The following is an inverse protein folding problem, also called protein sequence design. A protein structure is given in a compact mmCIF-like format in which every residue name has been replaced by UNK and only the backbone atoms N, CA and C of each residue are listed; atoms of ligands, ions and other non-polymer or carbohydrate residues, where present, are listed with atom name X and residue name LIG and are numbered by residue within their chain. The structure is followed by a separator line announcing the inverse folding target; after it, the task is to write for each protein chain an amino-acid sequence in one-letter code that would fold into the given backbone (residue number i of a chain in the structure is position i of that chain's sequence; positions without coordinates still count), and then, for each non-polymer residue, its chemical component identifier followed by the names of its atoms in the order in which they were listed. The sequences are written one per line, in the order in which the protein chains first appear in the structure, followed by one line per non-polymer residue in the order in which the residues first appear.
data_IF_690076104677
#
_entry.id   IF_690076104677
#
_cell.length_a   1.000
_cell.length_b   1.000
_cell.length_c   1.000
_cell.angle_alpha   90.00
_cell.angle_beta   90.00
_cell.angle_gamma   90.00
#
_symmetry.space_group_name_H-M   'P 1'
#
loop_
_entity.id
_entity.type
_entity.pdbx_description
1 polymer ?
#
# COMPACT_ATOMS: atom_id res chain seq x y z
N UNK A 1 -12.24 -2.62 3.90
CA UNK A 1 -12.19 -1.26 2.83
C UNK A 1 -11.32 -2.19 1.56
N UNK A 2 -10.80 -1.59 0.65
CA UNK A 2 -10.15 -2.05 -0.83
C UNK A 2 -8.97 -1.96 -0.80
N UNK A 3 -8.37 -2.93 -1.63
CA UNK A 3 -7.05 -3.14 -2.02
C UNK A 3 -6.75 -2.17 -2.87
N UNK A 4 -6.96 -0.87 -2.80
CA UNK A 4 -6.25 0.25 -4.22
C UNK A 4 -5.84 -0.38 -5.13
N UNK A 5 -4.60 -0.32 -5.41
CA UNK A 5 -3.33 -0.35 -6.06
C UNK A 5 -3.29 -1.70 -6.50
N UNK A 6 -3.57 -2.50 -5.55
CA UNK A 6 -3.88 -4.18 -6.80
C UNK A 6 -5.42 -4.04 -7.05
N UNK A 7 -6.52 -3.21 -6.60
CA UNK A 7 -7.80 -3.34 -7.61
C UNK A 7 -7.32 -2.77 -8.98
N UNK A 8 -6.86 -1.69 -8.91
CA UNK A 8 -6.17 -0.77 -10.28
C UNK A 8 -5.98 -1.36 -11.42
N UNK A 9 -5.32 -2.61 -11.17
CA UNK A 9 -4.59 -3.89 -12.07
C UNK A 9 -5.70 -4.85 -12.50
N UNK A 10 -7.12 -4.80 -11.61
CA UNK A 10 -8.49 -6.21 -12.24
C UNK A 10 -7.95 -7.05 -11.72
N UNK A 11 -6.60 -7.39 -10.97
CA UNK A 11 -6.69 -8.78 -10.55
C UNK A 11 -6.96 -9.03 -9.16
N UNK A 12 -7.09 -9.96 -8.60
CA UNK A 12 -7.24 -10.81 -7.18
C UNK A 12 -6.56 -9.96 -6.54
N UNK A 13 -6.46 -9.56 -5.20
CA UNK A 13 -5.97 -9.64 -4.39
C UNK A 13 -5.20 -11.07 -3.39
N UNK A 14 -3.99 -11.30 -3.21
CA UNK A 14 -3.24 -12.53 -2.58
C UNK A 14 -4.19 -12.40 -1.38
N UNK A 15 -4.18 -14.12 -1.37
CA UNK A 15 -4.76 -14.70 0.28
C UNK A 15 -3.69 -13.75 1.65
N UNK A 16 -4.36 -13.73 2.63
CA UNK A 16 -3.99 -13.14 3.93
C UNK A 16 -2.99 -12.39 3.74
N UNK A 17 -1.56 -13.00 4.82
CA UNK A 17 -0.68 -11.73 4.94
C UNK A 17 0.05 -11.19 3.19
N UNK A 18 0.13 -11.96 2.39
CA UNK A 18 0.77 -11.91 1.11
C UNK A 18 -0.35 -10.46 0.34
N UNK A 19 -1.35 -10.18 0.79
CA UNK A 19 -2.12 -9.32 0.12
C UNK A 19 -1.44 -7.98 0.69
N UNK A 20 -1.00 -7.70 1.63
CA UNK A 20 -0.37 -6.66 1.61
C UNK A 20 1.04 -6.06 1.04
N UNK A 21 1.72 -7.28 0.77
CA UNK A 21 2.84 -7.59 -0.02
C UNK A 21 2.65 -7.54 -1.59
N UNK A 22 1.78 -8.23 -1.67
CA UNK A 22 1.00 -7.76 -2.96
C UNK A 22 0.84 -6.08 -3.52
N UNK A 23 0.13 -5.73 -2.48
CA UNK A 23 -0.44 -4.68 -2.30
C UNK A 23 0.43 -3.49 -2.63
N UNK A 24 1.75 -3.65 -1.88
CA UNK A 24 2.74 -2.50 -1.77
C UNK A 24 3.61 -2.68 -3.22
N UNK A 25 3.89 -4.07 -3.69
CA UNK A 25 4.57 -4.09 -5.13
C UNK A 25 4.15 -3.49 -6.13
N UNK A 26 2.22 -3.32 -5.93
CA UNK A 26 1.52 -2.79 -7.42
C UNK A 26 1.21 -1.62 -6.59
N UNK A 27 2.12 -0.56 -6.03
CA UNK A 27 2.03 0.74 -6.21
C UNK A 27 2.74 1.55 -7.24
N UNK A 28 3.94 0.87 -7.82
CA UNK A 28 4.38 1.11 -9.20
C UNK A 28 3.58 1.56 -9.88
N UNK A 29 4.26 2.27 -11.19
CA UNK A 29 3.60 2.39 -12.66
C UNK A 29 3.61 1.33 -13.80
N UNK A 30 2.32 1.01 -13.49
CA UNK A 30 2.18 -0.16 -15.05
C UNK A 30 1.14 0.88 -16.05
N UNK A 31 1.53 1.09 -16.86
CA UNK A 31 0.57 1.40 -17.90
C UNK A 31 -0.18 0.51 -18.28
N UNK A 32 -1.38 0.83 -18.45
CA UNK A 32 -2.04 2.29 -18.84
C UNK A 32 -2.98 2.64 -17.65
N UNK A 33 -2.75 1.85 -16.52
CA UNK A 33 -3.48 2.10 -15.36
C UNK A 33 -3.04 2.79 -14.27
N UNK A 34 -1.86 3.93 -14.69
CA UNK A 34 -1.47 5.25 -13.81
C UNK A 34 -0.35 4.86 -13.41
N UNK A 35 0.21 6.46 -12.27
CA UNK A 35 1.81 6.20 -11.98
C UNK A 35 1.92 5.55 -10.96
N UNK A 36 3.05 5.82 -10.39
CA UNK A 36 3.69 5.39 -9.12
C UNK A 36 3.01 5.91 -8.26
N UNK A 37 2.08 5.12 -7.21
CA UNK A 37 1.60 5.55 -5.81
C UNK A 37 2.55 6.38 -4.96
N UNK A 38 3.50 6.11 -4.36
CA UNK A 38 4.56 6.16 -3.54
C UNK A 38 5.59 7.16 -4.48
N UNK A 39 5.42 7.74 -5.66
CA UNK A 39 6.19 9.04 -5.71
C UNK A 39 5.95 10.79 -5.03
N UNK A 40 4.44 10.23 -5.05
CA UNK A 40 3.98 12.05 -4.47
C UNK A 40 4.24 11.55 -3.16
N UNK A 41 4.07 12.69 -2.02
CA UNK A 41 3.90 12.78 -0.28
C UNK A 41 2.17 12.28 -0.37
N UNK A 42 1.35 12.95 -0.73
CA UNK A 42 0.27 13.41 -0.32
C UNK A 42 -0.74 11.83 -0.94
N UNK A 43 0.16 11.69 -2.01
CA UNK A 43 -0.75 10.20 -2.47
C UNK A 43 -0.14 8.87 -1.92
N UNK A 44 1.05 8.58 -1.49
CA UNK A 44 1.98 7.93 -0.45
C UNK A 44 1.78 8.18 0.83
N UNK A 45 1.14 9.34 1.70
CA UNK A 45 0.69 9.28 3.09
C UNK A 45 -0.54 8.55 2.83
N UNK A 46 -1.82 9.01 1.88
CA UNK A 46 -2.83 8.15 2.04
C UNK A 46 -2.96 7.07 1.65
N UNK A 47 -2.11 6.45 0.76
CA UNK A 47 -1.71 5.26 0.54
C UNK A 47 -1.37 4.35 1.71
N UNK A 48 -0.28 5.17 2.61
CA UNK A 48 0.08 3.93 3.88
C UNK A 48 -1.07 4.42 5.00
N UNK A 49 -1.90 5.38 5.27
CA UNK A 49 -3.16 5.10 5.89
C UNK A 49 -4.14 3.87 5.42
N UNK A 50 -4.53 3.67 4.00
CA UNK A 50 -5.72 3.35 3.91
C UNK A 50 -5.31 1.38 3.81
N UNK A 51 -3.97 1.23 3.41
CA UNK A 51 -3.34 0.07 3.55
C UNK A 51 -3.18 -0.52 5.00
N UNK A 52 -2.82 0.20 5.76
CA UNK A 52 -2.64 0.33 7.45
C UNK A 52 -4.08 0.31 7.91
N UNK A 53 -5.22 0.76 7.32
CA UNK A 53 -6.06 0.67 8.06
C UNK A 53 -7.08 -0.57 7.44
N UNK A 54 -7.23 -0.84 5.87
CA UNK A 54 -7.18 -2.61 5.35
C UNK A 54 -6.70 -3.63 6.22
N UNK A 55 -5.44 -3.51 6.81
CA UNK A 55 -4.63 -4.66 7.26
C UNK A 55 -5.17 -4.86 8.52
N UNK A 56 -5.14 -3.38 9.29
CA UNK A 56 -5.23 -3.86 10.89
C UNK A 56 -7.22 -4.57 10.64
N UNK A 57 -7.96 -3.90 10.12
CA UNK A 57 -9.14 -4.26 9.95
C UNK A 57 -9.32 -6.44 9.35
N UNK A 58 -8.89 -6.71 8.96
CA UNK A 58 -8.26 -7.84 8.34
C UNK A 58 -7.86 -8.70 9.66
N UNK A 59 -6.88 -8.14 10.34
CA UNK A 59 -6.34 -8.55 11.49
C UNK A 59 -7.16 -8.93 12.75
N UNK A 60 -8.20 -8.14 12.76
CA UNK A 60 -9.26 -7.90 13.76
C UNK A 60 -8.30 -7.07 15.29
N UNK A 61 -7.16 -6.23 14.63
CA UNK A 61 -6.14 -5.00 15.25
C UNK A 61 -6.88 -3.24 14.70
N UNK A 62 -7.12 -2.89 15.92
CA UNK A 62 -7.55 -1.20 15.72
C UNK A 62 -6.76 -0.59 15.22
N UNK A 63 -5.66 -0.95 14.78
CA UNK A 63 -4.73 -0.36 13.58
C UNK A 63 -3.85 0.84 14.79
N UNK A 64 -2.57 1.15 13.82
CA UNK A 64 -1.88 2.08 14.58
C UNK A 64 -2.53 3.60 14.43
N UNK A 65 -2.23 3.97 15.58
CA UNK A 65 -3.36 5.56 15.94
C UNK A 65 -2.06 6.77 15.50
N UNK A 66 -2.98 7.65 14.49
CA UNK A 66 -2.50 8.39 14.32
C UNK A 66 -2.13 8.51 12.52
N UNK A 67 -1.54 9.63 12.08
CA UNK A 67 -0.68 10.48 10.55
C UNK A 67 0.15 9.65 10.61
N UNK A 68 0.68 8.96 9.19
CA UNK A 68 2.02 8.73 8.82
C UNK A 68 3.11 9.44 8.91
N UNK A 69 4.17 9.09 9.87
CA UNK A 69 5.36 10.13 10.22
C UNK A 69 6.05 10.34 9.07
N UNK A 70 7.06 11.59 9.37
CA UNK A 70 8.59 11.45 8.59
C UNK A 70 9.12 10.40 8.25
N UNK A 71 9.48 10.04 7.07
CA UNK A 71 9.90 8.98 6.27
C UNK A 71 9.64 7.85 6.97
N UNK A 72 8.27 7.84 6.61
CA UNK A 72 7.48 6.55 6.50
C UNK A 72 7.23 5.99 5.33
N UNK A 73 7.08 7.09 4.49
CA UNK A 73 6.60 6.78 2.69
C UNK A 73 8.19 6.20 2.35
N UNK A 74 9.33 6.93 2.71
CA UNK A 74 10.70 6.63 2.28
C UNK A 74 11.35 5.09 3.13
N UNK A 75 10.47 4.43 3.73
CA UNK A 75 10.97 3.17 4.40
C UNK A 75 10.02 2.30 3.61
N UNK A 76 8.87 2.74 3.28
CA UNK A 76 7.64 2.06 2.44
C UNK A 76 8.55 1.56 1.03
N UNK A 77 9.05 2.79 0.52
CA UNK A 77 9.64 2.84 -1.00
C UNK A 77 11.00 1.71 -1.00
N UNK A 78 11.65 2.00 0.48
CA UNK A 78 12.97 1.05 0.66
C UNK A 78 12.41 -0.48 1.03
N UNK A 79 11.46 -0.30 1.35
CA UNK A 79 10.88 -2.05 1.70
C UNK A 79 11.12 -2.80 -0.38
N UNK A 80 9.89 -1.44 -0.71
CA UNK A 80 9.45 -2.18 -2.20
C UNK A 80 10.49 -2.56 -3.23
N UNK A 81 11.54 -1.65 -3.09
CA UNK A 81 13.10 -2.29 -3.58
C UNK A 81 13.48 -3.36 -3.06
N UNK A 82 13.56 -3.70 -2.22
CA UNK A 82 13.72 -5.15 -1.17
C UNK A 82 13.31 -6.19 -1.84
N UNK A 83 11.47 -5.94 -2.15
CA UNK A 83 11.30 -6.99 -2.07
C UNK A 83 10.99 -7.48 -3.80
N UNK A 84 11.38 -6.70 -5.04
CA UNK A 84 11.64 -6.59 -6.42
C UNK A 84 12.71 -7.16 -6.74
#
# INVERSE_FOLDING_TARGET
MSWTSTERYRIRPAPGGLALVQELLNTRAIPPYGGDVLADGDSGDRWLRDVTAAWAEEQGWPGPAGEPRAGDLERARALRERLA
#
